data_IF_363720724956
#
_entry.id   IF_363720724956
#
_cell.length_a   1.000
_cell.length_b   1.000
_cell.length_c   1.000
_cell.angle_alpha   90.00
_cell.angle_beta   90.00
_cell.angle_gamma   90.00
#
_symmetry.space_group_name_H-M   'P 1'
#
loop_
_entity.id
_entity.type
_entity.pdbx_description
1 polymer ?
#
# COMPACT_ATOMS: atom_id res chain seq x y z
N UNK A 1 43.02 -38.32 6.55
CA UNK A 1 41.54 -37.77 6.68
C UNK A 1 41.14 -36.53 5.73
N UNK A 2 40.67 -36.73 4.74
CA UNK A 2 40.57 -35.26 3.79
C UNK A 2 39.19 -36.25 2.90
N UNK A 3 37.69 -35.39 3.13
CA UNK A 3 37.41 -34.28 3.10
C UNK A 3 36.06 -33.92 3.39
N UNK A 4 35.06 -33.37 4.06
CA UNK A 4 34.41 -32.53 3.76
C UNK A 4 33.90 -31.40 2.68
N UNK A 5 35.14 -31.32 2.07
CA UNK A 5 34.74 -29.88 0.74
C UNK A 5 34.29 -30.42 -0.50
N UNK A 6 34.49 -31.86 -0.90
CA UNK A 6 34.13 -32.74 -1.95
C UNK A 6 32.65 -32.42 -2.28
N UNK A 7 31.98 -32.70 -0.88
CA UNK A 7 30.44 -33.11 -0.89
C UNK A 7 29.84 -30.97 -0.91
N UNK A 8 30.27 -29.74 -0.83
CA UNK A 8 29.75 -29.06 -0.68
C UNK A 8 30.01 -28.23 -2.78
N UNK A 9 31.28 -28.62 -3.16
CA UNK A 9 31.43 -28.37 -4.57
C UNK A 9 30.48 -29.42 -5.85
N UNK A 10 30.31 -30.33 -5.88
CA UNK A 10 29.46 -31.36 -6.28
C UNK A 10 28.24 -30.51 -6.08
N UNK A 11 27.50 -30.34 -5.27
CA UNK A 11 25.99 -29.66 -4.92
C UNK A 11 26.50 -28.22 -5.40
N UNK A 12 27.61 -27.49 -5.32
CA UNK A 12 27.37 -26.23 -6.31
C UNK A 12 27.51 -26.71 -8.04
N UNK A 13 28.59 -27.33 -8.25
CA UNK A 13 28.50 -27.81 -9.35
C UNK A 13 27.21 -28.54 -10.26
N UNK A 14 25.98 -28.89 -9.61
CA UNK A 14 24.96 -29.86 -9.83
C UNK A 14 24.04 -28.80 -9.61
N UNK A 15 23.79 -27.21 -9.10
CA UNK A 15 22.76 -26.31 -8.85
C UNK A 15 23.68 -25.16 -10.47
N UNK A 16 24.90 -25.05 -10.44
CA UNK A 16 25.16 -24.14 -11.69
C UNK A 16 24.58 -24.75 -13.17
N UNK A 17 24.75 -26.03 -12.87
CA UNK A 17 24.39 -27.10 -14.81
C UNK A 17 22.69 -27.13 -14.51
N UNK A 18 22.09 -26.92 -13.48
CA UNK A 18 20.19 -26.91 -13.32
C UNK A 18 20.17 -25.60 -13.93
N UNK A 19 21.30 -24.58 -13.92
CA UNK A 19 20.38 -23.01 -13.75
C UNK A 19 20.72 -22.60 -14.95
N UNK A 20 21.92 -23.39 -15.85
CA UNK A 20 22.09 -22.97 -17.34
C UNK A 20 21.07 -24.18 -17.67
N UNK A 21 21.04 -25.15 -17.89
CA UNK A 21 20.23 -25.86 -18.56
C UNK A 21 18.43 -25.39 -18.85
N UNK A 22 17.91 -24.86 -17.74
CA UNK A 22 17.26 -23.91 -17.21
C UNK A 22 17.11 -22.27 -18.29
N UNK A 23 17.89 -21.64 -18.21
CA UNK A 23 18.74 -20.42 -18.93
C UNK A 23 18.41 -21.31 -20.30
N UNK A 24 19.07 -21.87 -20.58
CA UNK A 24 19.16 -22.20 -22.26
C UNK A 24 17.60 -22.89 -22.81
N UNK A 25 17.01 -23.78 -21.86
CA UNK A 25 15.30 -23.50 -21.89
C UNK A 25 14.57 -22.71 -22.60
N UNK A 26 15.01 -21.44 -22.23
CA UNK A 26 13.85 -19.79 -22.55
C UNK A 26 14.62 -19.36 -23.61
N UNK A 27 13.52 -19.56 -24.80
CA UNK A 27 13.98 -19.37 -26.16
C UNK A 27 12.79 -18.32 -26.60
N UNK A 28 13.59 -16.86 -26.65
CA UNK A 28 12.04 -15.84 -27.05
C UNK A 28 11.46 -15.80 -28.03
N UNK A 29 11.81 -16.87 -28.76
CA UNK A 29 10.98 -16.70 -30.26
C UNK A 29 9.58 -18.18 -30.33
N UNK A 30 9.65 -18.49 -29.33
CA UNK A 30 8.18 -19.23 -28.96
C UNK A 30 7.22 -18.74 -28.80
N UNK A 31 6.96 -17.31 -27.76
CA UNK A 31 6.20 -16.33 -27.25
C UNK A 31 5.91 -15.63 -28.63
N UNK A 32 6.70 -15.14 -29.41
CA UNK A 32 6.33 -14.29 -30.35
C UNK A 32 5.37 -15.23 -31.34
N UNK A 33 5.52 -16.46 -31.93
CA UNK A 33 4.88 -17.42 -32.60
C UNK A 33 3.46 -17.46 -31.99
N UNK A 34 3.63 -17.27 -30.68
CA UNK A 34 2.24 -17.85 -30.31
C UNK A 34 1.23 -16.24 -30.69
N UNK A 35 1.94 -15.33 -29.91
CA UNK A 35 1.81 -13.70 -30.01
C UNK A 35 1.31 -13.24 -31.55
N UNK A 36 1.69 -13.95 -32.14
CA UNK A 36 1.45 -13.82 -33.90
C UNK A 36 0.16 -14.86 -34.36
N UNK A 37 0.32 -16.03 -33.92
CA UNK A 37 -0.27 -16.88 -33.96
C UNK A 37 -2.59 -16.37 -33.47
N UNK A 38 -2.13 -15.85 -32.27
CA UNK A 38 -3.43 -15.35 -31.63
C UNK A 38 -4.17 -14.38 -32.30
N UNK A 39 -2.83 -12.98 -33.03
CA UNK A 39 -3.10 -11.92 -33.77
C UNK A 39 -3.61 -12.01 -35.21
N UNK A 40 -3.45 -13.15 -35.51
CA UNK A 40 -4.02 -13.61 -36.84
C UNK A 40 -5.34 -14.41 -36.87
N UNK A 41 -5.92 -14.64 -35.33
CA UNK A 41 -7.24 -15.73 -35.65
C UNK A 41 -8.65 -14.17 -35.06
N UNK A 42 -8.38 -13.34 -35.53
CA UNK A 42 -9.35 -12.34 -35.41
C UNK A 42 -10.34 -12.57 -36.95
N UNK A 43 -11.40 -12.99 -36.84
CA UNK A 43 -12.59 -12.83 -37.79
C UNK A 43 -12.92 -11.63 -38.19
N UNK A 44 -13.14 -11.35 -39.91
CA UNK A 44 -13.02 -10.11 -40.38
C UNK A 44 -14.43 -9.66 -40.30
N UNK A 45 -14.93 -8.58 -40.01
CA UNK A 45 -15.41 -7.95 -39.86
C UNK A 45 -15.97 -7.35 -41.04
N UNK A 46 -17.32 -7.53 -41.98
CA UNK A 46 -17.74 -6.94 -43.38
C UNK A 46 -17.71 -5.68 -43.06
N UNK A 47 -17.72 -4.96 -43.87
CA UNK A 47 -17.90 -3.62 -44.35
C UNK A 47 -19.80 -3.16 -44.30
N UNK A 48 -20.50 -2.61 -43.52
CA UNK A 48 -21.00 -1.26 -43.99
C UNK A 48 -22.03 -0.52 -42.95
N UNK A 49 -22.10 0.56 -42.91
CA UNK A 49 -23.21 1.70 -42.79
C UNK A 49 -24.18 1.89 -41.68
N UNK A 50 -23.27 2.97 -40.53
CA UNK A 50 -24.05 3.74 -40.20
C UNK A 50 -25.37 4.01 -39.72
N UNK A 51 -24.96 5.09 -38.08
CA UNK A 51 -25.94 5.66 -37.59
C UNK A 51 -26.79 5.42 -36.47
N UNK A 52 -26.80 5.63 -34.97
CA UNK A 52 -27.59 5.85 -33.84
C UNK A 52 -27.87 4.61 -33.35
N UNK A 53 -27.19 4.63 -31.89
CA UNK A 53 -28.02 4.51 -30.50
C UNK A 53 -28.74 3.00 -30.61
N UNK A 54 -28.54 2.30 -29.49
CA UNK A 54 -29.60 1.79 -28.32
C UNK A 54 -28.85 0.64 -27.71
N UNK A 55 -29.01 0.74 -26.13
CA UNK A 55 -28.45 -0.39 -25.90
C UNK A 55 -28.72 -2.16 -26.45
N UNK A 56 -27.59 -2.51 -25.72
CA UNK A 56 -28.27 -4.23 -25.97
C UNK A 56 -26.70 -4.88 -24.59
N UNK A 57 -27.56 -5.71 -23.89
CA UNK A 57 -26.39 -6.47 -22.98
C UNK A 57 -25.93 -7.97 -23.74
N UNK A 58 -24.46 -8.20 -22.80
CA UNK A 58 -24.01 -9.65 -23.34
C UNK A 58 -22.89 -9.70 -22.15
N UNK A 59 -23.66 -10.54 -21.40
CA UNK A 59 -23.15 -11.17 -20.21
C UNK A 59 -21.87 -12.59 -20.84
N UNK A 60 -21.07 -12.55 -20.37
CA UNK A 60 -20.01 -13.53 -21.28
C UNK A 60 -19.29 -13.50 -19.45
N UNK A 61 -19.84 -15.08 -19.02
CA UNK A 61 -19.28 -15.52 -17.90
C UNK A 61 -18.33 -16.69 -18.81
N UNK A 62 -17.19 -16.78 -18.49
CA UNK A 62 -16.45 -17.94 -18.99
C UNK A 62 -15.34 -18.34 -17.94
N UNK A 63 -15.50 -18.99 -16.75
CA UNK A 63 -14.77 -20.52 -16.31
C UNK A 63 -13.60 -20.76 -16.46
N UNK A 64 -12.59 -20.87 -15.62
CA UNK A 64 -11.81 -21.28 -15.57
C UNK A 64 -11.45 -21.96 -13.85
N UNK A 65 -11.83 -23.05 -13.62
CA UNK A 65 -11.57 -23.59 -12.39
C UNK A 65 -10.96 -25.02 -12.71
N UNK A 66 -10.04 -25.54 -11.82
CA UNK A 66 -9.46 -26.64 -11.23
C UNK A 66 -8.32 -27.13 -12.01
N UNK A 67 -6.64 -27.43 -11.73
CA UNK A 67 -6.53 -28.48 -10.75
C UNK A 67 -5.04 -28.36 -10.20
N UNK A 68 -4.54 -28.54 -8.70
CA UNK A 68 -4.26 -30.22 -8.09
C UNK A 68 -3.89 -29.07 -6.28
N UNK A 69 -4.98 -29.60 -5.65
CA UNK A 69 -4.97 -30.63 -4.84
C UNK A 69 -3.76 -31.29 -3.64
N UNK A 70 -4.77 -31.36 -2.62
CA UNK A 70 -3.84 -31.92 -1.85
C UNK A 70 -2.73 -33.44 -1.17
N UNK A 71 -1.80 -33.27 -0.87
CA UNK A 71 -1.46 -34.52 -0.15
C UNK A 71 -0.49 -33.98 0.69
N UNK A 72 -0.58 -34.51 1.94
CA UNK A 72 -1.36 -34.98 2.90
C UNK A 72 -0.55 -35.17 4.31
N UNK A 73 -1.88 -35.31 5.37
CA UNK A 73 -1.52 -35.45 6.77
C UNK A 73 -1.08 -37.08 7.49
N UNK A 74 -0.08 -37.18 7.57
CA UNK A 74 0.07 -37.94 9.01
C UNK A 74 1.43 -37.62 9.37
N UNK A 75 1.76 -38.06 10.64
CA UNK A 75 3.09 -38.87 11.49
C UNK A 75 4.10 -38.09 12.02
N UNK A 76 4.00 -37.25 13.33
CA UNK A 76 5.13 -37.03 13.90
C UNK A 76 6.13 -37.98 13.90
N UNK A 77 7.19 -38.18 14.50
CA UNK A 77 7.87 -37.62 15.75
C UNK A 77 9.06 -36.33 16.10
N UNK A 78 9.55 -35.92 16.86
CA UNK A 78 10.02 -34.81 17.64
C UNK A 78 11.77 -35.14 17.30
N UNK A 79 12.26 -34.29 16.86
CA UNK A 79 13.76 -33.85 17.67
C UNK A 79 13.85 -32.33 17.07
N UNK A 80 14.41 -32.11 18.75
CA UNK A 80 14.73 -30.45 18.87
C UNK A 80 16.00 -30.91 18.61
N UNK A 81 17.36 -30.56 18.50
CA UNK A 81 18.08 -29.03 19.43
C UNK A 81 18.67 -27.89 18.72
N UNK A 82 18.69 -27.33 18.69
CA UNK A 82 19.90 -26.17 19.37
C UNK A 82 20.29 -25.21 18.03
N UNK A 83 20.26 -23.74 19.15
CA UNK A 83 20.49 -22.51 18.84
C UNK A 83 22.33 -22.78 18.47
N UNK A 84 23.28 -22.21 17.77
CA UNK A 84 24.18 -21.42 17.89
C UNK A 84 24.31 -20.13 17.09
N UNK A 85 24.39 -19.29 17.91
CA UNK A 85 25.16 -17.81 17.60
C UNK A 85 26.36 -17.97 17.01
N UNK A 86 26.82 -17.79 16.22
CA UNK A 86 28.77 -17.43 15.88
C UNK A 86 29.12 -15.75 15.38
N UNK A 87 29.24 -14.94 16.23
CA UNK A 87 30.35 -14.02 16.48
C UNK A 87 31.42 -14.20 15.91
N UNK A 88 32.37 -13.57 15.12
CA UNK A 88 33.66 -13.32 15.12
C UNK A 88 34.03 -13.09 13.26
N UNK A 89 34.19 -11.22 12.98
CA UNK A 89 35.24 -10.70 13.15
C UNK A 89 36.34 -11.24 12.30
N UNK A 90 36.78 -10.65 11.28
CA UNK A 90 38.03 -9.94 11.17
C UNK A 90 37.87 -9.09 9.25
N UNK A 91 38.25 -7.65 9.56
CA UNK A 91 38.78 -7.29 8.35
C UNK A 91 39.99 -7.17 7.68
N UNK A 92 40.74 -6.83 7.09
CA UNK A 92 40.60 -5.43 6.43
C UNK A 92 40.14 -5.25 4.51
N UNK A 93 40.01 -4.06 4.24
CA UNK A 93 40.47 -2.80 3.61
C UNK A 93 40.70 -3.18 2.20
N UNK A 94 39.15 -2.27 1.35
CA UNK A 94 39.95 -1.57 0.43
C UNK A 94 38.81 -2.36 -1.15
N UNK A 95 38.35 -1.25 -1.91
CA UNK A 95 37.77 -0.04 -2.15
C UNK A 95 36.53 -0.13 -2.52
N UNK A 96 36.20 1.05 -1.84
CA UNK A 96 35.01 1.93 -2.59
C UNK A 96 34.28 1.63 -3.70
N UNK A 97 32.81 1.29 -4.04
CA UNK A 97 31.74 2.34 -5.11
C UNK A 97 30.49 2.07 -4.15
N UNK A 98 29.65 3.00 -3.06
CA UNK A 98 28.32 3.14 -2.50
C UNK A 98 27.21 3.25 -3.63
N UNK A 99 26.77 2.13 -3.85
CA UNK A 99 25.55 2.21 -4.36
C UNK A 99 24.43 2.46 -2.94
N UNK A 100 23.83 3.93 -3.03
CA UNK A 100 23.49 4.46 -2.15
C UNK A 100 21.54 3.55 -2.10
N UNK A 101 21.81 3.28 -0.99
CA UNK A 101 20.36 2.66 -0.37
C UNK A 101 19.27 3.46 -0.48
N UNK A 102 18.22 3.84 -0.71
CA UNK A 102 17.62 4.81 -0.15
C UNK A 102 17.06 4.76 1.42
N UNK A 103 18.18 5.34 1.99
CA UNK A 103 18.21 5.76 3.70
C UNK A 103 17.40 7.27 3.56
N UNK A 104 16.37 7.80 3.34
CA UNK A 104 16.10 8.85 3.82
C UNK A 104 15.69 9.19 5.00
N UNK A 105 16.08 8.76 5.82
CA UNK A 105 15.89 8.97 7.34
C UNK A 105 16.68 10.52 7.83
N UNK A 106 15.73 11.40 7.79
CA UNK A 106 15.39 12.93 7.45
C UNK A 106 15.16 12.87 9.66
N UNK A 107 16.16 13.41 10.02
CA UNK A 107 16.35 13.56 11.10
C UNK A 107 16.04 14.84 11.44
N UNK A 108 14.68 15.22 11.56
CA UNK A 108 13.80 16.50 12.00
C UNK A 108 13.16 16.65 13.17
N UNK A 109 12.50 17.40 14.18
CA UNK A 109 11.78 17.68 15.10
C UNK A 109 10.53 16.89 14.27
N UNK A 110 10.34 15.81 14.82
CA UNK A 110 8.70 15.19 14.36
C UNK A 110 8.32 15.08 13.54
N UNK A 111 9.07 13.50 13.00
CA UNK A 111 8.91 13.17 11.83
C UNK A 111 7.49 12.95 11.60
N UNK A 112 6.37 13.01 10.58
CA UNK A 112 5.18 12.99 10.41
C UNK A 112 5.15 11.16 10.27
N UNK A 113 3.69 11.40 10.83
CA UNK A 113 2.83 10.32 10.81
C UNK A 113 2.37 9.54 10.31
N UNK A 114 2.60 8.09 9.76
CA UNK A 114 1.63 7.55 8.60
C UNK A 114 0.58 7.31 8.80
N UNK A 115 -0.66 7.61 8.03
CA UNK A 115 -1.49 6.95 8.83
C UNK A 115 -2.33 6.35 7.25
N UNK A 116 -2.46 5.21 7.40
CA UNK A 116 -3.31 4.65 6.66
C UNK A 116 -5.39 5.15 6.74
N UNK A 117 -5.93 5.41 5.21
CA UNK A 117 -7.21 5.43 5.72
C UNK A 117 -7.86 4.90 4.38
N UNK A 118 -9.14 4.46 4.36
CA UNK A 118 -10.14 3.95 3.37
C UNK A 118 -10.51 5.31 2.86
N UNK A 119 -10.80 4.90 1.09
CA UNK A 119 -11.08 6.48 0.14
C UNK A 119 -12.12 5.04 -0.67
N UNK A 120 -12.51 6.19 -1.06
CA UNK A 120 -13.53 5.59 -2.09
C UNK A 120 -13.73 5.74 -3.79
N UNK A 121 -12.85 4.58 -4.22
CA UNK A 121 -12.88 4.28 -5.54
C UNK A 121 -13.35 5.10 -6.59
N UNK A 122 -13.69 6.35 -7.08
CA UNK A 122 -14.58 7.16 -8.19
C UNK A 122 -14.92 6.60 -9.23
N UNK A 123 -14.51 5.12 -9.52
CA UNK A 123 -14.72 4.33 -10.87
C UNK A 123 -15.37 2.90 -10.47
N UNK A 124 -15.27 2.63 -9.27
CA UNK A 124 -15.41 1.05 -8.80
C UNK A 124 -16.42 1.62 -7.55
N UNK A 125 -17.34 0.66 -7.60
CA UNK A 125 -18.08 1.33 -6.07
C UNK A 125 -17.52 0.44 -4.66
N UNK A 126 -16.32 0.45 -4.29
CA UNK A 126 -15.57 -0.30 -3.62
C UNK A 126 -14.61 0.49 -2.78
N UNK A 127 -14.66 0.68 -1.34
CA UNK A 127 -13.12 0.90 -0.23
C UNK A 127 -12.15 1.13 -0.92
N UNK A 128 -11.01 1.88 -0.92
CA UNK A 128 -9.12 1.18 -1.04
C UNK A 128 -8.88 1.95 0.21
N UNK A 129 -7.38 1.10 0.68
CA UNK A 129 -6.52 1.68 1.61
C UNK A 129 -5.59 2.66 0.79
N UNK A 130 -5.40 4.24 0.76
CA UNK A 130 -4.72 4.68 0.60
C UNK A 130 -3.56 5.42 2.14
N UNK A 131 -2.90 6.21 1.79
CA UNK A 131 -1.85 6.67 2.94
C UNK A 131 -1.28 7.95 2.99
N UNK A 132 -1.64 9.09 3.98
CA UNK A 132 -1.24 10.34 4.14
C UNK A 132 -0.34 10.13 5.18
N UNK A 133 0.72 11.57 5.70
CA UNK A 133 1.56 11.50 6.45
C UNK A 133 1.34 13.05 7.02
N UNK A 134 0.66 12.84 8.33
CA UNK A 134 0.47 13.82 9.23
C UNK A 134 0.88 14.36 9.96
N UNK A 135 2.21 15.75 9.96
CA UNK A 135 2.89 16.66 10.88
C UNK A 135 2.21 16.61 12.15
N UNK A 136 3.09 16.37 12.94
CA UNK A 136 2.83 16.37 14.58
C UNK A 136 1.89 17.47 15.09
N UNK A 137 2.14 18.79 14.15
CA UNK A 137 1.71 20.07 14.65
C UNK A 137 0.68 20.15 14.12
N UNK A 138 0.04 19.47 12.92
CA UNK A 138 -1.32 19.33 12.56
C UNK A 138 -2.39 18.73 12.74
N UNK A 139 -1.91 17.69 13.75
CA UNK A 139 -3.15 17.33 14.40
C UNK A 139 -3.71 18.40 15.63
N UNK A 140 -4.96 18.01 15.91
CA UNK A 140 -5.61 18.82 17.01
C UNK A 140 -6.08 17.62 17.97
N UNK A 141 -5.76 17.64 19.75
CA UNK A 141 -4.27 18.82 19.48
C UNK A 141 -3.11 18.55 19.31
N UNK A 142 -2.19 18.79 18.93
CA UNK A 142 -0.79 18.86 18.49
C UNK A 142 0.06 18.19 19.49
N UNK A 143 0.61 16.96 18.87
CA UNK A 143 1.69 16.23 19.27
C UNK A 143 2.89 16.80 20.24
N UNK A 144 3.12 17.10 21.59
CA UNK A 144 4.47 17.44 21.48
C UNK A 144 5.33 16.70 21.13
N UNK A 145 6.38 17.54 20.98
CA UNK A 145 7.98 16.96 20.78
C UNK A 145 8.33 15.13 21.43
N UNK A 146 8.03 15.59 22.64
CA UNK A 146 8.55 14.29 23.68
C UNK A 146 7.25 12.98 23.82
N UNK A 147 6.23 13.62 23.02
CA UNK A 147 5.18 12.80 22.81
C UNK A 147 5.38 10.78 22.90
N UNK A 148 5.09 10.25 23.36
CA UNK A 148 5.26 8.44 23.51
C UNK A 148 4.84 7.88 21.93
N UNK A 149 5.24 6.88 22.23
CA UNK A 149 5.02 5.83 21.01
C UNK A 149 3.26 5.50 20.75
N UNK A 150 2.92 5.59 21.96
CA UNK A 150 1.51 4.91 22.14
C UNK A 150 0.50 6.28 21.77
N UNK A 151 1.38 7.52 22.17
CA UNK A 151 0.51 8.85 22.04
C UNK A 151 0.10 8.95 20.52
N UNK A 152 1.90 8.63 20.04
CA UNK A 152 1.35 8.85 18.36
C UNK A 152 0.72 7.74 17.52
N UNK A 153 0.91 6.79 18.08
CA UNK A 153 -0.32 5.79 17.61
C UNK A 153 -1.88 5.96 17.94
N UNK A 154 -2.15 6.49 19.16
CA UNK A 154 -3.76 6.86 19.41
C UNK A 154 -3.99 8.32 18.36
N UNK A 155 -2.78 8.81 18.51
CA UNK A 155 -3.46 10.07 17.28
C UNK A 155 -3.42 9.97 16.04
N UNK A 156 -2.76 9.10 15.50
CA UNK A 156 -2.62 8.34 14.12
C UNK A 156 -3.96 7.89 13.69
N UNK A 157 -4.26 6.95 14.93
CA UNK A 157 -5.58 6.39 14.74
C UNK A 157 -6.80 7.16 15.12
N UNK A 158 -6.75 8.29 15.71
CA UNK A 158 -7.98 8.75 15.94
C UNK A 158 -7.72 10.55 14.60
N UNK A 159 -7.00 10.25 13.99
CA UNK A 159 -6.71 11.64 12.79
C UNK A 159 -8.36 11.17 11.82
N UNK A 160 -8.58 12.63 11.94
CA UNK A 160 -10.31 12.45 11.22
C UNK A 160 -9.90 11.77 9.32
N UNK A 161 -10.41 11.19 9.02
CA UNK A 161 -10.64 10.82 7.68
C UNK A 161 -11.01 11.88 6.70
N UNK A 162 -10.26 11.77 5.53
CA UNK A 162 -10.90 12.50 5.04
C UNK A 162 -12.20 11.98 4.19
N UNK A 163 -13.00 12.94 4.35
CA UNK A 163 -14.33 12.92 3.74
C UNK A 163 -14.26 12.38 2.05
N UNK A 164 -14.36 11.72 1.12
CA UNK A 164 -14.50 11.64 -0.02
C UNK A 164 -14.41 12.49 -0.68
N UNK A 165 -13.96 13.04 -1.40
CA UNK A 165 -14.51 14.44 -2.44
C UNK A 165 -15.88 13.92 -3.12
N UNK A 166 -16.58 14.79 -3.38
CA UNK A 166 -17.83 15.17 -3.68
C UNK A 166 -19.14 15.08 -3.07
N UNK A 167 -19.77 15.74 -2.20
CA UNK A 167 -20.99 15.83 -1.51
C UNK A 167 -22.05 15.40 -0.48
N UNK A 168 -21.16 13.89 -0.35
CA UNK A 168 -21.94 13.15 0.77
C UNK A 168 -20.82 11.95 1.37
N UNK A 169 -20.56 12.50 2.32
CA UNK A 169 -19.59 12.11 3.42
C UNK A 169 -19.72 10.37 3.46
N UNK A 170 -19.45 9.42 2.42
CA UNK A 170 -19.74 8.12 2.63
C UNK A 170 -19.36 7.65 4.34
N UNK A 171 -20.22 6.60 4.50
CA UNK A 171 -19.65 6.16 5.92
C UNK A 171 -18.57 5.05 5.88
N UNK A 172 -17.96 5.35 6.84
CA UNK A 172 -16.60 3.98 6.89
C UNK A 172 -17.02 3.72 8.02
N UNK A 173 -16.34 2.31 8.16
CA UNK A 173 -16.49 1.37 9.08
C UNK A 173 -16.12 1.89 10.20
N UNK A 174 -14.89 2.99 10.59
CA UNK A 174 -13.89 3.79 11.32
C UNK A 174 -14.39 5.06 11.16
N UNK A 175 -15.73 5.29 10.77
CA UNK A 175 -16.13 6.72 10.92
C UNK A 175 -16.63 7.31 12.33
N UNK A 176 -17.27 6.42 13.19
CA UNK A 176 -17.37 6.10 14.87
C UNK A 176 -16.64 5.54 15.80
N UNK A 177 -15.45 5.46 14.89
CA UNK A 177 -14.08 4.44 15.93
C UNK A 177 -13.74 5.76 16.50
N UNK A 178 -13.38 5.25 17.71
CA UNK A 178 -12.84 6.11 19.04
C UNK A 178 -11.94 5.10 19.27
N UNK A 179 -10.69 5.78 19.92
CA UNK A 179 -9.16 5.31 20.67
C UNK A 179 -9.51 5.63 22.11
N UNK A 180 -9.49 4.72 22.84
CA UNK A 180 -9.65 4.69 23.96
C UNK A 180 -8.12 4.10 24.80
N UNK A 181 -7.24 3.58 24.09
CA UNK A 181 -5.95 3.96 24.74
C UNK A 181 -5.36 2.84 23.88
N UNK A 182 -3.61 2.72 23.99
CA UNK A 182 -2.62 2.08 23.43
C UNK A 182 -2.15 1.31 24.67
N UNK A 183 -1.26 0.32 24.57
CA UNK A 183 -0.03 -0.37 25.27
C UNK A 183 0.76 -0.52 24.29
N UNK A 184 1.87 -0.50 24.28
CA UNK A 184 3.23 -0.90 23.45
C UNK A 184 4.09 -1.95 24.06
N UNK A 185 3.79 -3.19 24.36
CA UNK A 185 4.78 -4.06 24.19
C UNK A 185 6.45 -4.32 23.48
N UNK A 186 6.80 -5.36 23.55
CA UNK A 186 8.61 -5.58 22.22
C UNK A 186 7.43 -6.90 21.34
N UNK A 187 6.26 -7.02 21.70
CA UNK A 187 5.56 -8.14 21.34
C UNK A 187 4.44 -8.09 20.93
N UNK A 188 3.43 -7.05 20.92
CA UNK A 188 2.22 -6.62 20.87
C UNK A 188 1.68 -5.12 21.11
N UNK A 189 1.04 -5.10 20.10
CA UNK A 189 0.39 -3.69 20.45
C UNK A 189 -1.32 -3.84 20.50
N UNK A 190 -1.46 -3.18 21.86
CA UNK A 190 -2.78 -3.38 22.10
C UNK A 190 -3.55 -2.09 22.07
N UNK A 191 -4.88 -2.01 21.06
CA UNK A 191 -5.50 -1.05 20.87
C UNK A 191 -6.70 -1.00 21.80
N UNK A 192 -7.36 -0.29 22.52
CA UNK A 192 -8.65 0.07 23.11
C UNK A 192 -9.38 0.94 22.08
N UNK A 193 -10.50 0.14 21.66
CA UNK A 193 -10.97 0.98 20.67
C UNK A 193 -12.62 0.99 21.66
N UNK A 194 -13.41 2.19 20.78
CA UNK A 194 -14.61 2.15 20.94
C UNK A 194 -15.96 2.15 19.40
N UNK A 195 -17.44 1.88 19.29
CA UNK A 195 -17.83 2.29 18.23
C UNK A 195 -17.93 1.59 16.93
N UNK A 196 -16.87 0.56 17.21
CA UNK A 196 -16.29 -0.74 15.82
C UNK A 196 -17.13 -2.06 16.77
N UNK A 197 -17.87 -1.71 17.45
CA UNK A 197 -18.88 -3.05 17.98
C UNK A 197 -19.63 -3.58 17.09
N UNK A 198 -20.83 -4.54 16.92
CA UNK A 198 -21.92 -4.73 16.38
C UNK A 198 -21.95 -5.83 15.27
N UNK A 199 -22.91 -6.36 15.06
CA UNK A 199 -23.17 -7.48 14.23
C UNK A 199 -23.93 -6.53 12.57
N UNK A 200 -24.47 -5.36 12.63
CA UNK A 200 -25.16 -4.73 12.13
C UNK A 200 -24.80 -3.50 11.04
N UNK A 201 -23.17 -3.49 10.94
CA UNK A 201 -22.61 -2.73 10.91
C UNK A 201 -22.98 -2.30 9.16
N UNK A 202 -23.74 -3.18 8.64
CA UNK A 202 -24.19 -3.57 7.14
C UNK A 202 -23.01 -3.35 6.18
N UNK A 203 -22.06 -3.42 6.22
CA UNK A 203 -20.72 -3.27 5.46
C UNK A 203 -20.25 -4.95 5.21
N UNK A 204 -20.25 -5.31 4.06
CA UNK A 204 -19.62 -6.73 3.25
C UNK A 204 -17.93 -6.67 4.34
N UNK A 205 -17.35 -8.28 4.11
CA UNK A 205 -16.83 -8.73 4.34
C UNK A 205 -15.02 -8.11 4.07
N UNK A 206 -15.39 -7.80 2.70
CA UNK A 206 -13.97 -6.80 2.21
C UNK A 206 -13.63 -5.42 2.50
N UNK A 207 -14.65 -4.99 3.04
CA UNK A 207 -14.94 -3.33 3.20
C UNK A 207 -14.65 -3.63 5.12
N UNK A 208 -15.01 -4.28 5.59
CA UNK A 208 -14.40 -4.47 7.43
C UNK A 208 -13.19 -5.19 7.27
N UNK A 209 -12.60 -6.14 6.40
CA UNK A 209 -11.47 -6.45 6.69
C UNK A 209 -10.36 -5.37 5.82
N UNK A 210 -10.98 -4.68 4.83
CA UNK A 210 -9.82 -3.13 4.93
C UNK A 210 -9.52 -2.26 5.79
N UNK A 211 -10.75 -1.69 6.88
CA UNK A 211 -11.05 -1.25 7.83
C UNK A 211 -10.36 -1.66 8.78
N UNK A 212 -10.15 -3.26 9.30
CA UNK A 212 -9.21 -3.72 10.04
C UNK A 212 -8.03 -3.31 9.67
N UNK A 213 -7.53 -3.60 8.49
CA UNK A 213 -6.25 -2.89 8.01
C UNK A 213 -5.69 -1.82 8.14
N UNK A 214 -6.35 -0.97 7.59
CA UNK A 214 -6.19 0.39 7.97
C UNK A 214 -6.15 0.58 9.60
N UNK A 215 -6.60 -0.21 10.59
CA UNK A 215 -6.01 0.08 12.17
C UNK A 215 -4.37 -0.45 12.21
N UNK A 216 -4.34 -1.76 11.81
CA UNK A 216 -3.16 -2.33 11.67
C UNK A 216 -2.33 -2.09 11.13
N UNK A 217 -2.42 -1.44 9.92
CA UNK A 217 -1.22 -0.57 9.21
C UNK A 217 -0.90 0.39 9.43
N UNK A 218 -1.15 1.09 10.75
CA UNK A 218 -1.41 2.80 10.94
C UNK A 218 -0.60 2.71 12.33
N UNK A 219 -0.96 1.73 13.22
CA UNK A 219 -0.23 1.41 14.75
C UNK A 219 0.82 0.90 14.18
N UNK A 220 1.12 -0.26 13.40
CA UNK A 220 2.38 -0.92 12.80
C UNK A 220 3.22 0.02 12.26
N UNK A 221 2.97 0.98 11.44
CA UNK A 221 3.75 2.07 10.40
C UNK A 221 4.40 3.02 11.65
N UNK A 222 3.87 3.49 12.03
CA UNK A 222 3.90 4.47 13.54
C UNK A 222 5.07 4.16 14.36
N UNK A 223 5.21 2.79 15.31
CA UNK A 223 5.77 2.04 15.61
C UNK A 223 6.91 1.73 14.92
N UNK A 224 7.05 1.66 14.08
CA UNK A 224 8.52 1.71 12.77
C UNK A 224 9.29 0.47 13.35
N UNK A 225 8.57 -0.81 14.03
CA UNK A 225 9.55 -1.75 14.15
C UNK A 225 9.15 -3.36 13.49
N UNK A 226 8.62 -2.92 12.27
CA UNK A 226 8.23 -3.94 11.80
C UNK A 226 6.93 -4.97 11.85
N UNK A 227 7.12 -6.23 11.88
CA UNK A 227 5.68 -7.00 12.29
C UNK A 227 4.97 -7.26 13.54
N UNK A 228 4.98 -6.28 14.70
CA UNK A 228 4.90 -6.38 15.59
C UNK A 228 3.30 -6.59 15.78
N UNK A 229 2.51 -7.97 15.72
CA UNK A 229 0.87 -8.11 15.90
C UNK A 229 0.44 -7.53 16.63
N UNK A 230 -0.97 -6.90 16.20
CA UNK A 230 -2.44 -5.89 16.58
C UNK A 230 -3.20 -6.55 17.15
N UNK A 231 -3.39 -6.34 18.88
CA UNK A 231 -4.85 -6.72 19.17
C UNK A 231 -5.27 -5.66 19.48
N UNK A 232 -7.40 -6.07 20.06
CA UNK A 232 -8.12 -4.89 20.43
C UNK A 232 -8.54 -5.46 21.93
N UNK A 233 -8.78 -4.20 22.30
CA UNK A 233 -10.21 -4.53 23.53
C UNK A 233 -11.44 -3.34 22.87
N UNK A 234 -12.56 -3.99 23.56
CA UNK A 234 -13.06 -3.13 22.96
C UNK A 234 -14.24 -2.63 24.07
N UNK A 235 -14.37 -1.25 23.99
CA UNK A 235 -14.78 -0.24 25.27
C UNK A 235 -16.73 -0.40 25.64
N UNK A 236 -16.98 -1.76 25.03
CA UNK A 236 -18.56 -1.85 25.62
C UNK A 236 -18.47 -3.33 25.83
N UNK A 237 -17.24 -4.06 26.08
CA UNK A 237 -16.98 -5.36 26.48
C UNK A 237 -17.64 -6.73 25.17
N UNK A 238 -17.68 -5.89 23.61
CA UNK A 238 -17.71 -6.64 23.08
C UNK A 238 -16.65 -7.97 22.54
N UNK A 239 -16.65 -9.04 22.11
CA UNK A 239 -15.28 -9.62 21.80
C UNK A 239 -15.18 -9.82 20.17
N UNK A 240 -15.60 -9.01 19.36
CA UNK A 240 -15.69 -9.23 17.99
C UNK A 240 -15.90 -8.01 17.06
N UNK A 241 -14.65 -6.85 16.24
CA UNK A 241 -14.84 -5.83 15.42
C UNK A 241 -15.83 -5.86 14.53
N UNK A 242 -17.28 -5.29 14.57
CA UNK A 242 -18.26 -5.57 13.53
C UNK A 242 -19.05 -6.87 13.46
N UNK A 243 -18.86 -7.68 14.47
CA UNK A 243 -19.21 -8.90 14.75
C UNK A 243 -18.88 -10.26 13.98
N UNK A 244 -17.50 -10.11 13.56
CA UNK A 244 -17.02 -10.81 12.05
C UNK A 244 -15.33 -11.08 13.04
N UNK A 245 -14.92 -10.32 13.52
CA UNK A 245 -13.26 -9.99 13.64
C UNK A 245 -12.89 -10.37 15.47
N UNK A 246 -12.33 -11.65 15.96
CA UNK A 246 -11.84 -11.53 16.97
C UNK A 246 -11.35 -10.91 17.62
N UNK A 247 -11.80 -9.49 19.04
CA UNK A 247 -10.70 -8.77 19.29
C UNK A 247 -9.61 -9.41 20.01
N UNK A 248 -9.32 -10.46 20.43
CA UNK A 248 -8.04 -11.13 20.34
C UNK A 248 -7.59 -11.68 19.94
N UNK A 249 -7.66 -12.01 18.64
CA UNK A 249 -6.79 -12.21 17.68
C UNK A 249 -5.55 -11.37 17.58
N UNK A 250 -4.36 -12.21 16.92
CA UNK A 250 -3.20 -11.19 16.69
C UNK A 250 -3.15 -10.81 15.24
N UNK A 251 -3.36 -9.66 14.65
CA UNK A 251 -3.18 -9.01 13.36
C UNK A 251 -2.23 -8.84 13.29
N UNK A 252 -1.80 -9.05 12.03
CA UNK A 252 -0.56 -8.68 11.01
C UNK A 252 -0.68 -8.13 9.81
N UNK A 253 0.37 -7.17 9.40
CA UNK A 253 0.52 -6.60 8.17
C UNK A 253 0.57 -7.66 7.34
N UNK A 254 -0.57 -7.50 6.35
CA UNK A 254 -0.79 -8.27 5.57
C UNK A 254 0.76 -8.71 4.36
N UNK A 255 0.80 -9.82 3.56
CA UNK A 255 1.72 -9.65 3.05
C UNK A 255 1.83 -8.50 1.76
N UNK A 256 3.22 -8.49 0.88
CA UNK A 256 3.24 -7.37 0.44
C UNK A 256 1.96 -7.26 -0.73
N UNK A 257 2.05 -8.35 -1.92
CA UNK A 257 0.94 -8.47 -2.46
C UNK A 257 -0.61 -8.18 -1.99
N UNK A 258 -1.02 -8.66 -0.70
CA UNK A 258 -2.49 -8.15 -0.40
C UNK A 258 -2.61 -6.83 -0.23
N UNK A 259 -1.28 -6.17 0.64
CA UNK A 259 -1.54 -4.88 0.96
C UNK A 259 -1.91 -4.28 -1.09
N UNK A 260 -0.75 -4.56 -2.08
CA UNK A 260 -1.20 -4.09 -3.19
C UNK A 260 -2.78 -3.74 -3.53
N UNK A 261 -3.02 -5.43 -3.31
CA UNK A 261 -4.52 -5.93 -3.72
C UNK A 261 -5.58 -4.52 -3.11
N UNK A 262 -5.43 -4.27 -2.15
CA UNK A 262 -5.99 -3.59 -1.32
C UNK A 262 -5.98 -1.99 -1.12
N UNK A 263 -4.72 -1.35 -1.59
CA UNK A 263 -4.54 -0.44 -1.86
C UNK A 263 -5.38 0.62 -3.61
N UNK A 264 -4.99 1.44 -2.91
CA UNK A 264 -5.24 2.68 -4.20
C UNK A 264 -3.79 2.33 -5.42
N UNK A 265 -3.58 2.28 -6.09
CA UNK A 265 -2.34 1.93 -7.24
C UNK A 265 -1.60 3.52 -7.07
N UNK A 266 -2.29 4.70 -6.89
CA UNK A 266 -1.25 5.45 -6.81
C UNK A 266 -1.47 6.44 -5.20
N UNK A 267 -0.57 6.28 -4.43
CA UNK A 267 -0.72 7.10 -3.25
C UNK A 267 0.55 8.36 -3.17
N UNK A 268 -0.23 9.45 -2.75
CA UNK A 268 0.51 10.45 -2.85
C UNK A 268 0.90 10.95 -1.12
N UNK A 269 2.50 10.79 -1.11
CA UNK A 269 2.84 10.80 0.09
C UNK A 269 3.36 12.33 0.71
N UNK A 270 3.38 13.61 -0.66
CA UNK A 270 3.39 14.73 0.00
C UNK A 270 2.95 15.30 -1.33
N UNK A 271 2.50 16.43 -1.57
CA UNK A 271 1.85 16.97 0.08
C UNK A 271 1.06 16.00 0.97
N UNK A 272 1.13 15.79 2.36
CA UNK A 272 0.33 15.06 2.91
C UNK A 272 -1.33 16.16 2.69
N UNK A 273 -2.33 14.96 2.98
CA UNK A 273 -4.10 15.13 3.03
C UNK A 273 -3.59 16.44 4.56
N UNK A 274 -4.34 18.06 3.53
CA UNK A 274 -4.67 18.63 4.84
C UNK A 274 -3.24 19.49 4.86
N UNK A 275 -1.96 19.09 4.39
CA UNK A 275 -0.90 19.65 4.62
C UNK A 275 -0.85 21.10 4.35
N UNK A 276 -0.37 21.90 5.46
CA UNK A 276 0.06 23.70 5.02
C UNK A 276 1.78 23.59 3.97
N UNK A 277 1.08 24.02 3.06
CA UNK A 277 3.44 24.32 2.42
C UNK A 277 3.18 25.93 2.33
N UNK A 278 4.11 26.08 2.14
CA UNK A 278 4.80 27.49 2.14
C UNK A 278 4.63 27.76 0.72
N UNK A 279 4.12 29.47 0.43
CA UNK A 279 3.34 30.12 -0.87
C UNK A 279 5.27 30.41 -1.30
N UNK A 280 4.57 30.80 -2.88
CA UNK A 280 6.14 31.42 -3.39
C UNK A 280 6.75 31.06 -3.48
N UNK A 281 7.38 29.40 -3.41
CA UNK A 281 8.31 28.26 -3.69
C UNK A 281 7.40 27.05 -4.38
N UNK A 282 8.32 26.89 -5.89
CA UNK A 282 7.49 25.04 -6.28
C UNK A 282 7.21 24.45 -5.21
N UNK A 283 6.48 23.45 -5.36
CA UNK A 283 5.71 22.55 -4.48
C UNK A 283 6.38 20.87 -5.14
N UNK A 284 7.45 20.39 -3.90
CA UNK A 284 7.48 18.97 -4.26
C UNK A 284 6.42 18.54 -4.30
N UNK A 285 6.31 17.28 -5.25
CA UNK A 285 5.49 16.14 -5.01
C UNK A 285 6.01 15.00 -4.52
N UNK A 286 5.61 13.67 -4.11
CA UNK A 286 6.15 12.48 -4.34
C UNK A 286 5.73 11.61 -3.67
N UNK A 287 5.49 10.20 -3.98
CA UNK A 287 4.36 9.28 -3.56
C UNK A 287 4.89 7.99 -3.77
N UNK A 288 4.07 6.70 -4.45
CA UNK A 288 4.66 5.31 -4.68
C UNK A 288 3.60 5.30 -5.73
N UNK A 289 3.70 4.27 -6.31
CA UNK A 289 2.86 3.41 -7.43
C UNK A 289 2.88 2.06 -8.05
N UNK A 290 1.63 1.62 -7.86
CA UNK A 290 2.02 -0.08 -8.48
C UNK A 290 1.58 0.13 -9.85
N UNK A 291 1.69 1.09 -10.78
CA UNK A 291 0.92 1.03 -12.27
C UNK A 291 2.55 0.88 -12.79
N UNK A 292 2.17 -0.20 -14.06
CA UNK A 292 3.25 -0.45 -14.12
C UNK A 292 3.29 0.06 -15.80
N UNK A 293 1.94 0.96 -15.72
CA UNK A 293 2.36 2.02 -17.35
C UNK A 293 2.85 2.67 -17.43
N UNK A 294 4.10 3.62 -16.15
CA UNK A 294 5.09 4.81 -16.02
C UNK A 294 4.69 5.89 -15.89
N UNK A 295 3.25 6.33 -16.68
CA UNK A 295 2.53 7.22 -17.12
C UNK A 295 1.98 8.03 -16.09
N UNK A 296 2.77 8.84 -15.03
CA UNK A 296 1.47 9.75 -14.26
C UNK A 296 1.35 10.76 -14.88
N UNK A 297 0.23 11.55 -14.94
CA UNK A 297 0.13 13.39 -14.79
C UNK A 297 -0.45 13.77 -13.69
N UNK A 298 -0.36 14.93 -13.88
CA UNK A 298 -1.09 15.45 -12.43
C UNK A 298 -1.57 16.82 -12.98
N UNK A 299 -2.55 17.59 -12.00
CA UNK A 299 -3.15 18.03 -11.85
C UNK A 299 -3.80 19.35 -10.60
N UNK A 300 -3.60 20.32 -10.71
CA UNK A 300 -3.85 21.05 -9.19
C UNK A 300 -4.99 22.23 -9.71
N UNK A 301 -5.96 21.87 -8.97
CA UNK A 301 -7.34 23.10 -8.64
C UNK A 301 -7.20 23.94 -7.46
N UNK A 302 -7.76 24.99 -7.61
CA UNK A 302 -8.25 25.70 -6.91
C UNK A 302 -9.27 25.66 -6.46
N UNK A 303 -10.37 26.06 -5.30
CA UNK A 303 -10.92 26.31 -4.96
C UNK A 303 -12.26 27.04 -5.74
N UNK A 304 -13.41 26.82 -6.21
CA UNK A 304 -13.96 26.13 -6.55
C UNK A 304 -13.85 24.86 -7.73
N UNK A 305 -12.72 24.39 -7.62
CA UNK A 305 -12.30 23.40 -8.78
C UNK A 305 -11.99 23.93 -10.10
N UNK A 306 -11.28 25.26 -10.37
CA UNK A 306 -10.52 25.85 -11.27
C UNK A 306 -9.09 25.57 -11.66
N UNK A 307 -8.55 24.52 -12.82
CA UNK A 307 -7.59 24.16 -12.98
C UNK A 307 -6.08 25.68 -13.04
N UNK A 308 -5.39 25.37 -12.20
CA UNK A 308 -4.05 26.27 -11.26
C UNK A 308 -3.12 25.75 -11.98
N UNK A 309 -2.56 24.50 -12.44
CA UNK A 309 -1.46 23.71 -12.59
C UNK A 309 -1.55 22.13 -13.14
N UNK A 310 -0.81 21.98 -14.37
CA UNK A 310 -0.72 20.49 -15.04
C UNK A 310 0.52 20.06 -15.18
N UNK A 311 0.45 18.88 -15.25
CA UNK A 311 2.07 18.41 -16.04
C UNK A 311 1.93 16.87 -15.95
N UNK A 312 2.98 16.67 -16.72
CA UNK A 312 3.13 15.12 -17.32
C UNK A 312 4.30 14.87 -18.02
N UNK A 313 4.85 13.55 -18.29
CA UNK A 313 4.81 12.70 -17.69
C UNK A 313 5.67 12.50 -16.53
N UNK A 314 5.28 12.11 -15.09
CA UNK A 314 6.62 12.17 -13.69
C UNK A 314 7.58 11.32 -14.85
N UNK A 315 8.84 10.60 -14.15
CA UNK A 315 9.68 9.73 -14.44
C UNK A 315 9.70 8.53 -13.60
N UNK A 316 9.89 7.49 -14.61
CA UNK A 316 9.78 6.11 -14.51
C UNK A 316 10.76 5.78 -13.06
N UNK A 317 10.32 4.83 -12.35
CA UNK A 317 11.39 3.57 -12.06
C UNK A 317 10.77 2.30 -12.29
N UNK A 318 12.26 1.53 -12.31
CA UNK A 318 11.87 0.17 -12.55
C UNK A 318 11.32 -1.00 -11.76
N UNK A 319 10.40 -0.72 -10.35
CA UNK A 319 10.03 -2.22 -9.67
C UNK A 319 8.94 -1.20 -9.05
N UNK A 320 7.90 -2.39 -8.87
CA UNK A 320 6.68 -1.63 -7.64
C UNK A 320 6.80 -2.22 -6.75
N UNK A 321 6.14 -1.31 -6.10
CA UNK A 321 6.23 0.37 -6.38
C UNK A 321 6.51 1.05 -6.29
N UNK A 322 6.65 1.82 -7.13
CA UNK A 322 8.06 2.74 -8.06
C UNK A 322 7.89 3.89 -7.22
N UNK A 323 8.58 4.72 -6.64
CA UNK A 323 8.43 6.02 -5.80
C UNK A 323 8.69 7.08 -7.26
N UNK A 324 7.73 8.21 -7.50
CA UNK A 324 7.68 8.83 -8.17
C UNK A 324 8.14 10.13 -7.56
N UNK A 325 8.33 11.40 -8.47
CA UNK A 325 8.46 12.79 -7.38
C UNK A 325 8.27 13.80 -8.73
N UNK A 326 7.85 14.62 -8.93
CA UNK A 326 7.43 16.01 -9.52
C UNK A 326 7.34 17.45 -9.38
N UNK A 327 7.91 18.43 -9.41
CA UNK A 327 7.64 19.48 -9.01
C UNK A 327 6.34 20.34 -9.66
N UNK A 328 5.48 21.09 -9.03
CA UNK A 328 4.48 22.11 -9.21
C UNK A 328 4.81 23.14 -9.08
N UNK A 329 4.22 24.19 -10.00
CA UNK A 329 5.12 25.52 -10.03
C UNK A 329 4.31 26.28 -8.94
N UNK A 330 5.29 27.49 -8.57
CA UNK A 330 4.70 28.22 -7.19
C UNK A 330 3.19 28.40 -7.44
N UNK A 331 2.16 28.04 -6.10
CA UNK A 331 0.72 28.31 -6.42
C UNK A 331 0.63 29.88 -5.92
N UNK A 332 -0.85 30.09 -6.07
CA UNK A 332 -1.42 31.32 -4.73
C UNK A 332 -1.16 30.50 -3.66
N UNK A 333 -1.62 31.75 -2.92
CA UNK A 333 -2.06 31.01 -1.23
C UNK A 333 -3.91 30.81 -1.09
N UNK A 334 -3.38 29.88 -0.61
CA UNK A 334 -5.59 29.20 -0.31
C UNK A 334 -5.59 27.59 -0.33
N UNK A 335 -6.37 27.16 -0.56
CA UNK A 335 -6.89 25.83 -0.24
C UNK A 335 -6.39 25.16 -1.82
N UNK A 336 -6.63 23.92 -2.14
CA UNK A 336 -5.85 23.28 -3.60
C UNK A 336 -6.04 21.99 -3.46
N UNK A 337 -6.78 20.95 -4.35
CA UNK A 337 -6.15 19.38 -3.89
C UNK A 337 -5.43 19.62 -5.77
N UNK A 338 -5.15 18.82 -5.46
CA UNK A 338 -3.94 17.98 -6.24
C UNK A 338 -4.31 16.60 -6.84
N UNK A 339 -4.15 16.40 -8.01
CA UNK A 339 -4.72 14.69 -8.23
C UNK A 339 -3.84 14.83 -9.27
N UNK A 340 -3.22 12.94 -9.22
CA UNK A 340 -2.23 12.18 -9.56
C UNK A 340 -3.17 11.39 -10.47
N UNK A 341 -3.19 11.11 -11.88
CA UNK A 341 -3.71 10.03 -12.69
C UNK A 341 -2.87 8.84 -13.65
N UNK A 342 -3.22 8.14 -13.77
CA UNK A 342 -2.84 7.17 -15.12
C UNK A 342 -3.30 8.18 -16.39
N UNK A 343 -2.46 7.49 -17.17
CA UNK A 343 -2.43 8.56 -18.30
C UNK A 343 -4.32 7.81 -19.41
N UNK A 344 -4.59 6.93 -19.38
CA UNK A 344 -6.29 6.55 -19.07
C UNK A 344 -7.08 6.67 -18.38
N UNK A 345 -7.01 7.45 -17.47
CA UNK A 345 -7.24 8.22 -16.15
C UNK A 345 -8.47 6.85 -15.27
N UNK A 346 -8.18 5.55 -15.38
CA UNK A 346 -8.85 4.55 -14.58
C UNK A 346 -8.47 4.33 -13.12
N UNK A 347 -7.23 5.01 -12.98
CA UNK A 347 -6.37 5.55 -11.55
C UNK A 347 -5.90 6.57 -11.55
N UNK A 348 -6.55 7.18 -10.31
CA UNK A 348 -6.76 8.61 -9.92
C UNK A 348 -7.01 8.67 -8.45
N UNK A 349 -5.70 9.31 -8.02
CA UNK A 349 -5.48 9.80 -6.41
C UNK A 349 -5.27 11.30 -6.33
N UNK A 350 -6.19 11.94 -5.42
CA UNK A 350 -6.13 13.34 -4.70
C UNK A 350 -5.79 13.21 -3.42
N UNK A 351 -5.27 14.48 -3.50
CA UNK A 351 -5.22 15.33 -1.70
C UNK A 351 -5.04 16.30 -1.57
N UNK A 352 -5.77 17.19 -0.52
CA UNK A 352 -6.12 18.71 -0.42
C UNK A 352 -4.77 19.14 0.68
N UNK A 353 -4.75 20.09 0.23
CA UNK A 353 -3.56 20.91 1.07
C UNK A 353 -3.56 22.34 0.89
N UNK A 354 -2.85 23.04 1.70
CA UNK A 354 -3.02 24.40 1.49
C UNK A 354 -2.04 25.49 1.85
N UNK A 355 -1.52 26.13 0.57
CA UNK A 355 -0.61 27.15 0.54
C UNK A 355 -0.75 28.61 1.33
N UNK A 356 0.54 28.76 2.28
CA UNK A 356 0.12 29.71 3.26
C UNK A 356 1.61 30.84 2.84
#
# INVERSE_FOLDING_TARGET
>A
MNAPTDDLRDLEDSLRAALRADADAITPGDRLGEVRAAAMRQPGQTRRARWLTVLAVAAAVVLVSTLAMASLRAGKPAVDPAASAVTLSSAPAGSKTSAGAATGASEATGAALPVYYLTKDPFRDLLRLDRTFVAPGDLEPPLAADASVTDRIAAALAWPEPGVHAGEGIPTPTADMTVTGVDVSSDLITIGLGGVSGNESGWDETTTSRALQQIVLTAQAVLGRGDIPVTFELADGATELWGRYAATERYHRPSTPLVEAMADPIWIDRPGYGQTVPAGSPLTVSGLTAETSGRLFWQVDDQPWQEVATGGPAPDGAFLPVAYSFAVPALPSGPHTLQVRTADERDVSSTRFVVE
#
